data_IF_341207111930
#
_entry.id   IF_341207111930
#
_cell.length_a   1.000
_cell.length_b   1.000
_cell.length_c   1.000
_cell.angle_alpha   90.00
_cell.angle_beta   90.00
_cell.angle_gamma   90.00
#
_symmetry.space_group_name_H-M   'P 1'
#
loop_
_entity.id
_entity.type
_entity.pdbx_description
1 polymer ?
2 non-polymer ?
3 non-polymer ?
4 water ?
#
# COMPACT_ATOMS: atom_id res chain seq x y z
N UNK A 1 -9.46 21.90 -22.85
CA UNK A 1 -10.43 22.87 -22.36
C UNK A 1 -11.69 22.18 -21.84
N UNK A 2 -12.34 21.36 -22.65
CA UNK A 2 -13.32 20.40 -22.14
C UNK A 2 -12.97 19.01 -22.62
N UNK A 3 -13.40 17.99 -21.86
CA UNK A 3 -12.86 16.65 -21.94
C UNK A 3 -13.92 15.59 -22.16
N UNK A 4 -15.14 15.97 -22.54
CA UNK A 4 -16.20 14.97 -22.66
C UNK A 4 -16.06 14.08 -23.90
N UNK A 5 -15.17 14.44 -24.83
CA UNK A 5 -14.89 13.56 -25.96
C UNK A 5 -14.16 12.28 -25.52
N UNK A 6 -13.59 12.26 -24.32
CA UNK A 6 -12.76 11.15 -23.86
C UNK A 6 -13.29 10.45 -22.62
N UNK A 7 -14.13 11.09 -21.83
CA UNK A 7 -14.69 10.53 -20.59
C UNK A 7 -16.15 10.94 -20.51
N UNK A 8 -17.02 10.11 -19.89
CA UNK A 8 -18.42 10.48 -19.71
C UNK A 8 -18.66 11.37 -18.48
N UNK A 9 -17.87 12.44 -18.38
CA UNK A 9 -17.95 13.40 -17.29
C UNK A 9 -17.92 14.79 -17.88
N UNK A 10 -18.72 15.69 -17.30
CA UNK A 10 -18.50 17.13 -17.47
C UNK A 10 -17.36 17.55 -16.53
N UNK A 11 -17.01 18.85 -16.54
CA UNK A 11 -15.86 19.30 -15.74
C UNK A 11 -16.12 19.17 -14.24
N UNK A 12 -17.30 19.60 -13.76
CA UNK A 12 -17.58 19.50 -12.33
C UNK A 12 -17.67 18.07 -11.86
N UNK A 13 -18.24 17.17 -12.68
CA UNK A 13 -18.30 15.75 -12.30
C UNK A 13 -16.91 15.13 -12.29
N UNK A 14 -16.07 15.51 -13.24
CA UNK A 14 -14.73 14.94 -13.27
C UNK A 14 -13.90 15.48 -12.14
N UNK A 15 -14.00 16.80 -11.86
CA UNK A 15 -13.18 17.38 -10.78
C UNK A 15 -13.62 16.90 -9.41
N UNK A 16 -14.92 16.62 -9.24
CA UNK A 16 -15.38 16.00 -7.99
C UNK A 16 -14.76 14.61 -7.80
N UNK A 17 -14.74 13.81 -8.87
CA UNK A 17 -14.19 12.47 -8.80
C UNK A 17 -12.69 12.48 -8.49
N UNK A 18 -11.92 13.37 -9.13
CA UNK A 18 -10.48 13.50 -8.87
C UNK A 18 -10.20 13.99 -7.46
N UNK A 19 -10.97 14.98 -6.96
CA UNK A 19 -10.72 15.52 -5.62
C UNK A 19 -10.98 14.49 -4.52
N UNK A 20 -11.82 13.48 -4.81
CA UNK A 20 -12.09 12.38 -3.89
C UNK A 20 -10.88 11.47 -3.70
N UNK A 21 -9.86 11.55 -4.57
CA UNK A 21 -8.72 10.65 -4.54
C UNK A 21 -7.57 11.15 -3.70
N UNK A 22 -7.60 12.39 -3.26
CA UNK A 22 -6.36 13.04 -2.84
C UNK A 22 -6.67 14.20 -1.90
N UNK A 23 -5.62 14.69 -1.25
CA UNK A 23 -5.73 15.81 -0.33
C UNK A 23 -6.09 17.09 -1.09
N UNK A 24 -6.64 18.09 -0.39
CA UNK A 24 -6.84 19.41 -1.04
C UNK A 24 -5.56 20.04 -1.57
N UNK A 25 -4.43 19.91 -0.84
CA UNK A 25 -3.16 20.39 -1.37
C UNK A 25 -2.79 19.67 -2.67
N UNK A 26 -3.00 18.36 -2.72
CA UNK A 26 -2.69 17.62 -3.96
C UNK A 26 -3.62 18.02 -5.07
N UNK A 27 -4.90 18.27 -4.76
CA UNK A 27 -5.86 18.70 -5.78
C UNK A 27 -5.51 20.07 -6.35
N UNK A 28 -4.97 20.96 -5.51
CA UNK A 28 -4.53 22.27 -5.97
C UNK A 28 -3.32 22.16 -6.88
N UNK A 29 -2.41 21.23 -6.58
CA UNK A 29 -1.31 20.93 -7.49
C UNK A 29 -1.81 20.48 -8.84
N UNK A 30 -2.84 19.63 -8.86
CA UNK A 30 -3.36 19.09 -10.12
C UNK A 30 -3.98 20.18 -10.98
N UNK A 31 -4.78 21.09 -10.37
CA UNK A 31 -5.36 22.19 -11.13
C UNK A 31 -4.28 23.08 -11.72
N UNK A 32 -3.20 23.28 -10.98
CA UNK A 32 -2.07 24.04 -11.52
C UNK A 32 -1.39 23.34 -12.69
N UNK A 33 -1.25 22.01 -12.62
CA UNK A 33 -0.64 21.30 -13.75
C UNK A 33 -1.52 21.44 -14.97
N UNK A 34 -2.86 21.42 -14.78
CA UNK A 34 -3.79 21.63 -15.88
C UNK A 34 -3.57 22.99 -16.54
N UNK A 35 -3.39 24.02 -15.71
CA UNK A 35 -3.12 25.37 -16.23
C UNK A 35 -1.83 25.42 -17.02
N UNK A 36 -0.75 24.83 -16.49
CA UNK A 36 0.54 24.87 -17.17
C UNK A 36 0.55 24.02 -18.43
N UNK A 37 -0.14 22.88 -18.41
CA UNK A 37 -0.20 22.02 -19.59
C UNK A 37 -0.99 22.66 -20.71
N UNK A 38 -2.08 23.37 -20.37
CA UNK A 38 -2.83 24.07 -21.40
C UNK A 38 -1.98 25.20 -21.99
N UNK A 39 -1.24 25.89 -21.13
CA UNK A 39 -0.34 26.95 -21.54
C UNK A 39 0.87 26.41 -22.30
N UNK A 40 1.26 25.14 -22.09
CA UNK A 40 2.25 24.49 -22.95
C UNK A 40 1.67 23.94 -24.25
N UNK A 41 0.39 23.51 -24.25
CA UNK A 41 -0.21 22.88 -25.42
C UNK A 41 -0.51 23.84 -26.59
N UNK A 42 -1.13 25.03 -26.36
CA UNK A 42 -1.45 25.91 -27.50
C UNK A 42 -0.18 26.50 -28.10
N UNK A 43 0.84 26.68 -27.27
CA UNK A 43 2.14 27.13 -27.77
C UNK A 43 2.79 26.08 -28.67
N UNK A 44 2.92 24.83 -28.23
CA UNK A 44 3.71 23.88 -29.00
C UNK A 44 2.84 23.10 -29.96
N UNK A 45 1.53 23.33 -29.95
CA UNK A 45 0.62 22.69 -30.89
C UNK A 45 0.17 21.28 -30.56
N UNK A 46 0.07 20.89 -29.29
CA UNK A 46 -0.61 19.61 -29.04
C UNK A 46 -2.06 19.94 -28.65
N UNK A 47 -2.93 18.94 -28.79
CA UNK A 47 -4.37 19.07 -28.52
C UNK A 47 -4.55 19.50 -27.06
N UNK A 48 -5.17 20.66 -26.80
CA UNK A 48 -5.29 21.10 -25.41
C UNK A 48 -6.28 20.27 -24.64
N UNK A 49 -7.27 19.68 -25.32
CA UNK A 49 -8.18 18.76 -24.66
C UNK A 49 -7.44 17.50 -24.19
N UNK A 50 -6.49 17.03 -24.98
CA UNK A 50 -5.72 15.87 -24.56
C UNK A 50 -4.70 16.26 -23.49
N UNK A 51 -4.07 17.41 -23.65
CA UNK A 51 -3.10 17.86 -22.67
C UNK A 51 -3.76 18.19 -21.34
N UNK A 52 -4.91 18.85 -21.35
CA UNK A 52 -5.52 19.26 -20.10
C UNK A 52 -6.04 18.09 -19.29
N UNK A 53 -6.57 17.09 -19.98
CA UNK A 53 -7.09 15.92 -19.32
C UNK A 53 -5.98 15.06 -18.75
N UNK A 54 -4.88 14.91 -19.50
CA UNK A 54 -3.72 14.19 -18.94
C UNK A 54 -3.21 14.88 -17.68
N UNK A 55 -3.27 16.20 -17.66
CA UNK A 55 -2.83 16.92 -16.47
C UNK A 55 -3.80 16.73 -15.31
N UNK A 56 -5.11 16.76 -15.59
CA UNK A 56 -6.08 16.53 -14.51
C UNK A 56 -5.97 15.15 -13.90
N UNK A 57 -5.57 14.16 -14.71
CA UNK A 57 -5.57 12.78 -14.24
C UNK A 57 -4.19 12.23 -13.83
N UNK A 58 -3.08 12.97 -14.03
CA UNK A 58 -1.75 12.37 -13.90
C UNK A 58 -1.46 11.85 -12.49
N UNK A 59 -2.00 12.51 -11.44
CA UNK A 59 -1.78 12.11 -10.06
C UNK A 59 -3.01 11.48 -9.44
N UNK A 60 -3.87 10.90 -10.27
CA UNK A 60 -5.10 10.29 -9.80
C UNK A 60 -4.85 9.19 -8.77
N UNK A 61 -3.78 8.41 -8.97
CA UNK A 61 -3.45 7.29 -8.12
C UNK A 61 -2.34 7.60 -7.14
N UNK A 62 -2.04 8.89 -6.93
CA UNK A 62 -0.89 9.30 -6.10
C UNK A 62 -0.99 8.78 -4.67
N UNK A 63 -2.19 8.81 -4.09
CA UNK A 63 -2.37 8.48 -2.67
C UNK A 63 -2.81 7.04 -2.44
N UNK A 64 -2.77 6.18 -3.47
CA UNK A 64 -3.16 4.78 -3.27
C UNK A 64 -2.10 4.03 -2.48
N UNK A 65 -2.50 3.10 -1.59
CA UNK A 65 -1.53 2.31 -0.83
C UNK A 65 -0.81 1.35 -1.77
N UNK A 66 0.36 0.87 -1.31
CA UNK A 66 1.23 0.02 -2.14
C UNK A 66 0.50 -1.21 -2.68
N UNK A 67 -0.43 -1.78 -1.89
CA UNK A 67 -1.13 -3.00 -2.28
C UNK A 67 -2.03 -2.80 -3.51
N UNK A 68 -2.57 -1.58 -3.70
CA UNK A 68 -3.32 -1.28 -4.93
C UNK A 68 -2.45 -1.55 -6.15
N UNK A 69 -1.19 -1.10 -6.10
CA UNK A 69 -0.29 -1.26 -7.24
C UNK A 69 0.23 -2.69 -7.38
N UNK A 70 0.55 -3.33 -6.26
CA UNK A 70 0.96 -4.74 -6.32
C UNK A 70 -0.16 -5.63 -6.89
N UNK A 71 -1.41 -5.34 -6.52
CA UNK A 71 -2.55 -6.10 -7.06
C UNK A 71 -2.74 -5.84 -8.55
N UNK A 72 -2.57 -4.57 -8.98
CA UNK A 72 -2.69 -4.25 -10.39
C UNK A 72 -1.58 -4.89 -11.22
N UNK A 73 -0.35 -4.93 -10.70
CA UNK A 73 0.79 -5.58 -11.36
C UNK A 73 0.48 -7.05 -11.67
N UNK A 74 -0.11 -7.73 -10.70
CA UNK A 74 -0.47 -9.14 -10.87
C UNK A 74 -1.65 -9.31 -11.81
N UNK A 75 -2.66 -8.45 -11.66
CA UNK A 75 -3.90 -8.57 -12.44
C UNK A 75 -3.65 -8.35 -13.93
N UNK A 76 -2.84 -7.36 -14.29
CA UNK A 76 -2.59 -7.09 -15.69
C UNK A 76 -1.33 -7.76 -16.17
N UNK A 77 -0.69 -8.52 -15.27
CA UNK A 77 0.50 -9.31 -15.54
C UNK A 77 1.62 -8.43 -16.07
N UNK A 78 1.79 -7.29 -15.39
CA UNK A 78 2.85 -6.34 -15.68
C UNK A 78 4.19 -6.92 -15.22
N UNK A 79 5.28 -6.23 -15.54
CA UNK A 79 6.62 -6.74 -15.27
C UNK A 79 6.83 -6.95 -13.78
N UNK A 80 7.31 -8.13 -13.36
CA UNK A 80 7.41 -8.42 -11.91
C UNK A 80 8.43 -7.55 -11.21
N UNK A 81 9.39 -7.03 -11.98
CA UNK A 81 10.41 -6.10 -11.52
C UNK A 81 9.81 -4.82 -10.94
N UNK A 82 8.59 -4.46 -11.37
CA UNK A 82 7.89 -3.29 -10.84
C UNK A 82 7.61 -3.43 -9.35
N UNK A 83 7.42 -4.67 -8.86
CA UNK A 83 7.09 -4.89 -7.46
C UNK A 83 8.23 -4.51 -6.51
N UNK A 84 9.46 -4.36 -7.02
CA UNK A 84 10.56 -3.94 -6.16
C UNK A 84 10.60 -2.43 -5.91
N UNK A 85 9.76 -1.65 -6.59
CA UNK A 85 9.86 -0.20 -6.54
C UNK A 85 8.89 0.40 -5.53
N UNK A 86 8.41 1.61 -5.80
CA UNK A 86 7.67 2.36 -4.80
C UNK A 86 6.58 3.17 -5.49
N UNK A 87 5.83 3.92 -4.68
CA UNK A 87 4.75 4.79 -5.18
C UNK A 87 5.21 5.78 -6.26
N UNK A 88 6.42 6.35 -6.10
CA UNK A 88 6.96 7.31 -7.07
C UNK A 88 6.95 6.74 -8.47
N UNK A 89 7.36 5.48 -8.61
CA UNK A 89 7.32 4.79 -9.90
C UNK A 89 5.89 4.36 -10.25
N UNK A 90 5.16 3.79 -9.26
CA UNK A 90 3.91 3.08 -9.54
C UNK A 90 2.77 4.02 -9.95
N UNK A 91 2.68 5.23 -9.34
CA UNK A 91 1.42 5.97 -9.42
C UNK A 91 1.12 6.45 -10.83
N UNK A 92 2.17 6.70 -11.63
CA UNK A 92 1.99 6.82 -13.06
C UNK A 92 2.11 5.49 -13.80
N UNK A 93 3.17 4.70 -13.55
CA UNK A 93 3.47 3.54 -14.41
C UNK A 93 2.43 2.43 -14.29
N UNK A 94 1.89 2.24 -13.10
CA UNK A 94 0.86 1.25 -12.86
C UNK A 94 -0.50 1.91 -12.63
N UNK A 95 -0.52 3.15 -12.12
CA UNK A 95 -1.78 3.84 -11.84
C UNK A 95 -2.66 4.09 -13.03
N UNK A 96 -2.11 4.04 -14.26
CA UNK A 96 -2.92 4.17 -15.48
C UNK A 96 -3.96 3.07 -15.58
N UNK A 97 -3.72 1.88 -15.01
CA UNK A 97 -4.75 0.84 -15.04
C UNK A 97 -5.88 1.15 -14.08
N UNK A 98 -5.58 1.81 -12.95
CA UNK A 98 -6.65 2.26 -12.05
C UNK A 98 -7.49 3.37 -12.70
N UNK A 99 -6.85 4.28 -13.42
CA UNK A 99 -7.57 5.33 -14.15
C UNK A 99 -8.52 4.71 -15.17
N UNK A 100 -8.04 3.72 -15.93
CA UNK A 100 -8.86 3.03 -16.93
C UNK A 100 -10.03 2.31 -16.31
N UNK A 101 -9.80 1.61 -15.19
CA UNK A 101 -10.88 0.90 -14.52
C UNK A 101 -11.89 1.87 -13.91
N UNK A 102 -11.41 2.90 -13.22
CA UNK A 102 -12.33 3.81 -12.52
C UNK A 102 -13.08 4.72 -13.48
N UNK A 103 -12.39 5.26 -14.48
CA UNK A 103 -12.94 6.35 -15.30
C UNK A 103 -13.27 5.96 -16.73
N UNK A 104 -12.79 4.81 -17.21
CA UNK A 104 -13.05 4.41 -18.58
C UNK A 104 -12.23 5.10 -19.63
N UNK A 105 -11.12 5.76 -19.25
CA UNK A 105 -10.23 6.37 -20.22
C UNK A 105 -9.55 5.31 -21.11
N UNK A 106 -9.71 5.43 -22.43
CA UNK A 106 -9.11 4.50 -23.35
C UNK A 106 -8.14 5.18 -24.33
N UNK A 107 -8.03 6.52 -24.28
CA UNK A 107 -7.17 7.22 -25.22
C UNK A 107 -5.71 6.87 -24.95
N UNK A 108 -5.10 6.15 -25.91
CA UNK A 108 -3.76 5.58 -25.77
C UNK A 108 -2.73 6.66 -25.52
N UNK A 109 -2.90 7.83 -26.18
CA UNK A 109 -1.92 8.91 -26.06
C UNK A 109 -1.95 9.54 -24.67
N UNK A 110 -3.15 9.81 -24.16
CA UNK A 110 -3.27 10.38 -22.82
C UNK A 110 -2.76 9.37 -21.78
N UNK A 111 -3.14 8.10 -21.94
CA UNK A 111 -2.72 7.07 -21.00
C UNK A 111 -1.19 6.94 -20.95
N UNK A 112 -0.54 6.99 -22.12
CA UNK A 112 0.91 6.89 -22.19
C UNK A 112 1.58 8.11 -21.56
N UNK A 113 1.00 9.30 -21.73
CA UNK A 113 1.57 10.50 -21.11
C UNK A 113 1.52 10.39 -19.58
N UNK A 114 0.41 9.87 -19.04
CA UNK A 114 0.29 9.71 -17.59
C UNK A 114 1.25 8.66 -17.09
N UNK A 115 1.37 7.56 -17.85
CA UNK A 115 2.25 6.43 -17.50
C UNK A 115 3.67 6.86 -17.23
N UNK A 116 4.21 7.77 -18.04
CA UNK A 116 5.62 8.13 -17.89
C UNK A 116 5.82 9.53 -17.33
N UNK A 117 4.79 10.14 -16.71
CA UNK A 117 4.92 11.53 -16.24
C UNK A 117 5.96 11.69 -15.14
N UNK A 118 6.31 10.62 -14.44
CA UNK A 118 7.35 10.72 -13.44
C UNK A 118 8.74 10.38 -13.97
N UNK A 119 8.87 9.23 -14.65
CA UNK A 119 10.20 8.72 -15.01
C UNK A 119 10.62 9.07 -16.43
N UNK A 120 9.68 9.48 -17.27
CA UNK A 120 9.95 9.77 -18.67
C UNK A 120 10.08 8.50 -19.51
N UNK A 121 10.47 8.70 -20.76
CA UNK A 121 10.94 7.57 -21.58
C UNK A 121 12.02 8.09 -22.50
N UNK A 122 12.69 7.12 -23.16
CA UNK A 122 13.67 7.48 -24.18
C UNK A 122 12.99 8.15 -25.38
N UNK A 123 11.82 7.65 -25.76
CA UNK A 123 11.03 8.22 -26.84
C UNK A 123 9.76 8.83 -26.22
N UNK A 124 9.60 10.13 -26.37
CA UNK A 124 8.44 10.83 -25.82
C UNK A 124 7.74 11.58 -26.93
N UNK A 125 6.41 11.51 -26.93
CA UNK A 125 5.69 12.36 -27.86
C UNK A 125 5.68 13.78 -27.33
N UNK A 126 5.17 14.68 -28.17
CA UNK A 126 4.95 16.05 -27.75
C UNK A 126 4.01 16.11 -26.55
N UNK A 127 2.91 15.32 -26.58
CA UNK A 127 1.97 15.25 -25.46
C UNK A 127 2.64 14.76 -24.18
N UNK A 128 3.45 13.68 -24.27
CA UNK A 128 4.20 13.19 -23.10
C UNK A 128 5.10 14.28 -22.52
N UNK A 129 5.77 15.02 -23.41
CA UNK A 129 6.73 16.01 -22.93
C UNK A 129 6.01 17.20 -22.28
N UNK A 130 4.84 17.58 -22.83
CA UNK A 130 4.05 18.68 -22.28
C UNK A 130 3.67 18.36 -20.82
N UNK A 131 3.13 17.16 -20.59
CA UNK A 131 2.73 16.78 -19.22
C UNK A 131 3.93 16.72 -18.28
N UNK A 132 5.04 16.15 -18.76
CA UNK A 132 6.23 15.95 -17.94
C UNK A 132 6.80 17.27 -17.44
N UNK A 133 6.80 18.30 -18.30
CA UNK A 133 7.32 19.60 -17.86
C UNK A 133 6.24 20.37 -17.08
N UNK A 134 4.96 20.27 -17.52
CA UNK A 134 3.86 20.98 -16.81
C UNK A 134 3.77 20.59 -15.35
N UNK A 135 3.99 19.30 -15.06
CA UNK A 135 4.01 18.81 -13.69
C UNK A 135 5.14 19.43 -12.87
N UNK A 136 6.25 19.72 -13.53
CA UNK A 136 7.43 20.26 -12.85
C UNK A 136 7.31 21.77 -12.59
N UNK A 137 6.78 22.52 -13.56
CA UNK A 137 6.89 23.98 -13.56
C UNK A 137 5.61 24.66 -13.15
N UNK A 138 4.60 23.87 -12.77
CA UNK A 138 3.28 24.27 -12.28
C UNK A 138 3.36 25.40 -11.25
N UNK A 139 2.36 26.31 -11.27
CA UNK A 139 2.50 27.61 -10.60
C UNK A 139 2.68 27.50 -9.09
N UNK A 140 2.14 26.44 -8.47
CA UNK A 140 2.26 26.20 -7.04
C UNK A 140 3.55 25.57 -6.57
N UNK A 141 4.38 25.08 -7.50
CA UNK A 141 5.65 24.44 -7.16
C UNK A 141 6.67 25.53 -6.91
N UNK A 142 7.17 25.65 -5.69
CA UNK A 142 8.31 26.52 -5.43
C UNK A 142 9.42 25.73 -4.77
N UNK A 143 10.49 25.53 -5.51
CA UNK A 143 11.79 24.97 -5.14
C UNK A 143 12.77 25.72 -6.01
N UNK A 144 14.07 25.82 -5.60
CA UNK A 144 15.01 26.74 -6.30
C UNK A 144 15.13 26.62 -7.82
N UNK A 145 15.01 25.42 -8.37
CA UNK A 145 15.19 25.23 -9.79
C UNK A 145 13.98 25.59 -10.64
N UNK A 146 12.83 26.02 -10.07
CA UNK A 146 11.60 26.22 -10.86
C UNK A 146 11.77 27.28 -11.94
N UNK A 147 12.53 28.34 -11.62
CA UNK A 147 12.46 29.55 -12.43
C UNK A 147 13.19 29.36 -13.73
N UNK A 148 14.32 28.65 -13.69
CA UNK A 148 15.03 28.39 -14.94
C UNK A 148 14.29 27.35 -15.74
N UNK A 149 13.62 26.41 -15.07
CA UNK A 149 12.80 25.42 -15.77
C UNK A 149 11.65 26.08 -16.50
N UNK A 150 10.99 27.05 -15.84
CA UNK A 150 9.94 27.84 -16.46
C UNK A 150 10.46 28.62 -17.66
N UNK A 151 11.67 29.20 -17.52
CA UNK A 151 12.27 29.98 -18.61
C UNK A 151 12.58 29.11 -19.82
N UNK A 152 13.17 27.92 -19.58
CA UNK A 152 13.50 26.98 -20.67
C UNK A 152 12.24 26.50 -21.39
N UNK A 153 11.16 26.29 -20.62
CA UNK A 153 9.92 25.69 -21.14
C UNK A 153 9.26 26.53 -22.25
N UNK A 154 9.52 27.85 -22.29
CA UNK A 154 8.96 28.68 -23.36
C UNK A 154 9.86 28.84 -24.58
N UNK A 155 11.15 28.43 -24.50
CA UNK A 155 12.07 28.43 -25.64
C UNK A 155 12.12 27.08 -26.35
N UNK A 156 12.43 26.03 -25.58
CA UNK A 156 12.79 24.72 -26.13
C UNK A 156 12.23 23.69 -25.16
N UNK A 157 11.23 22.93 -25.61
CA UNK A 157 10.60 21.96 -24.72
C UNK A 157 11.55 20.79 -24.45
N UNK A 158 12.33 20.37 -25.46
CA UNK A 158 13.29 19.27 -25.29
C UNK A 158 14.35 19.62 -24.25
N UNK A 159 14.78 20.88 -24.22
CA UNK A 159 15.73 21.30 -23.20
C UNK A 159 15.07 21.42 -21.84
N UNK A 160 13.75 21.61 -21.80
CA UNK A 160 13.08 21.60 -20.51
C UNK A 160 12.98 20.17 -19.97
N UNK A 161 12.69 19.20 -20.84
CA UNK A 161 12.65 17.78 -20.45
C UNK A 161 14.02 17.35 -19.94
N UNK A 162 15.07 17.74 -20.69
CA UNK A 162 16.45 17.46 -20.32
C UNK A 162 16.77 18.03 -18.95
N UNK A 163 16.35 19.28 -18.70
CA UNK A 163 16.65 19.96 -17.45
C UNK A 163 16.00 19.26 -16.25
N UNK A 164 14.74 18.83 -16.43
CA UNK A 164 14.03 18.15 -15.36
C UNK A 164 14.64 16.77 -15.07
N UNK A 165 14.87 15.98 -16.13
CA UNK A 165 15.36 14.61 -15.93
C UNK A 165 16.76 14.60 -15.35
N UNK A 166 17.63 15.48 -15.84
CA UNK A 166 18.98 15.53 -15.30
C UNK A 166 18.97 16.02 -13.85
N UNK A 167 18.15 17.02 -13.55
CA UNK A 167 18.07 17.48 -12.16
C UNK A 167 17.33 16.50 -11.26
N UNK A 168 16.40 15.70 -11.81
CA UNK A 168 15.78 14.68 -10.95
C UNK A 168 16.82 13.63 -10.55
N UNK A 169 17.66 13.20 -11.50
CA UNK A 169 18.71 12.22 -11.20
C UNK A 169 19.69 12.76 -10.15
N UNK A 170 20.06 14.04 -10.26
CA UNK A 170 20.96 14.65 -9.28
C UNK A 170 20.35 14.73 -7.89
N UNK A 171 19.03 14.97 -7.81
CA UNK A 171 18.35 15.00 -6.52
C UNK A 171 18.35 13.63 -5.85
N UNK A 172 17.95 12.60 -6.60
CA UNK A 172 17.93 11.23 -6.09
C UNK A 172 19.30 10.82 -5.59
N UNK A 173 20.36 11.18 -6.34
CA UNK A 173 21.73 10.93 -5.90
C UNK A 173 22.03 11.67 -4.60
N UNK A 174 21.50 12.87 -4.42
CA UNK A 174 21.81 13.60 -3.19
C UNK A 174 21.19 12.97 -1.94
N UNK A 175 20.14 12.14 -2.11
CA UNK A 175 19.45 11.45 -1.03
C UNK A 175 19.79 9.96 -0.93
N UNK A 176 20.68 9.45 -1.79
CA UNK A 176 20.94 8.01 -1.98
C UNK A 176 19.65 7.22 -2.21
N UNK A 177 18.76 7.76 -3.03
CA UNK A 177 17.57 7.02 -3.36
C UNK A 177 17.75 6.27 -4.68
N UNK A 178 17.16 5.09 -4.83
CA UNK A 178 17.38 4.30 -6.05
C UNK A 178 16.69 4.93 -7.25
N UNK A 179 17.36 4.82 -8.38
CA UNK A 179 16.90 5.42 -9.63
C UNK A 179 16.33 4.32 -10.51
N UNK A 180 15.06 4.49 -10.91
CA UNK A 180 14.39 3.54 -11.78
C UNK A 180 15.11 3.50 -13.12
N UNK A 181 15.35 2.31 -13.70
CA UNK A 181 16.11 2.25 -14.97
C UNK A 181 15.49 3.05 -16.12
N UNK A 182 14.16 3.17 -16.18
CA UNK A 182 13.56 4.00 -17.24
C UNK A 182 13.88 5.49 -17.06
N UNK A 183 14.12 5.93 -15.82
CA UNK A 183 14.57 7.31 -15.62
C UNK A 183 15.92 7.54 -16.27
N UNK A 184 16.81 6.54 -16.21
CA UNK A 184 18.08 6.65 -16.92
C UNK A 184 17.88 6.64 -18.43
N UNK A 185 16.93 5.84 -18.93
CA UNK A 185 16.57 5.87 -20.35
C UNK A 185 16.26 7.29 -20.80
N UNK A 186 15.43 7.98 -20.00
CA UNK A 186 15.09 9.37 -20.28
C UNK A 186 16.30 10.26 -20.21
N UNK A 187 17.08 10.12 -19.11
CA UNK A 187 18.30 10.90 -18.90
C UNK A 187 19.28 10.78 -20.07
N UNK A 188 19.55 9.54 -20.49
CA UNK A 188 20.54 9.36 -21.55
C UNK A 188 20.01 9.83 -22.90
N UNK A 189 18.69 9.77 -23.12
CA UNK A 189 18.16 10.24 -24.37
C UNK A 189 18.15 11.76 -24.45
N UNK A 190 18.06 12.45 -23.32
CA UNK A 190 17.89 13.89 -23.29
C UNK A 190 19.10 14.65 -22.78
N UNK A 191 20.16 13.93 -22.31
CA UNK A 191 21.36 14.55 -21.70
C UNK A 191 22.02 15.54 -22.65
N UNK A 192 21.98 15.24 -23.96
CA UNK A 192 22.64 16.09 -24.96
C UNK A 192 21.97 17.45 -25.11
N UNK A 193 20.64 17.53 -24.91
CA UNK A 193 19.97 18.84 -24.92
C UNK A 193 20.38 19.69 -23.71
N UNK A 194 20.71 19.08 -22.57
CA UNK A 194 21.19 19.89 -21.46
C UNK A 194 22.66 20.26 -21.58
N UNK A 195 23.47 19.46 -22.29
CA UNK A 195 24.84 19.91 -22.55
C UNK A 195 24.84 21.17 -23.40
N UNK A 196 24.00 21.18 -24.46
CA UNK A 196 23.89 22.34 -25.36
C UNK A 196 23.32 23.54 -24.63
N UNK A 197 22.39 23.29 -23.71
CA UNK A 197 21.94 24.32 -22.78
C UNK A 197 23.11 24.88 -21.98
N UNK A 198 23.83 24.00 -21.27
CA UNK A 198 24.94 24.39 -20.41
C UNK A 198 26.07 25.05 -21.20
N UNK B 2 -18.70 -7.18 6.24
CA UNK B 2 -19.48 -8.41 6.38
C UNK B 2 -18.80 -9.68 5.82
N UNK B 3 -19.15 -10.84 6.38
CA UNK B 3 -18.30 -12.02 6.32
C UNK B 3 -18.97 -13.21 5.67
N UNK B 4 -20.08 -13.01 4.95
CA UNK B 4 -20.81 -14.14 4.38
C UNK B 4 -20.10 -14.79 3.21
N UNK B 5 -19.08 -14.13 2.62
CA UNK B 5 -18.31 -14.80 1.56
C UNK B 5 -17.47 -15.94 2.09
N UNK B 6 -17.21 -15.99 3.40
CA UNK B 6 -16.30 -16.96 3.96
C UNK B 6 -16.95 -17.92 4.94
N UNK B 7 -18.07 -17.53 5.56
CA UNK B 7 -18.79 -18.35 6.53
C UNK B 7 -20.28 -18.21 6.34
N UNK B 8 -21.09 -19.29 6.65
CA UNK B 8 -22.55 -19.24 6.58
C UNK B 8 -23.22 -18.69 7.84
N UNK B 9 -22.73 -17.56 8.33
CA UNK B 9 -23.26 -16.94 9.53
C UNK B 9 -23.54 -15.49 9.21
N UNK B 10 -24.63 -14.96 9.76
CA UNK B 10 -24.78 -13.51 9.84
C UNK B 10 -23.90 -13.00 10.98
N UNK B 11 -23.86 -11.67 11.16
CA UNK B 11 -22.99 -11.10 12.18
C UNK B 11 -23.46 -11.44 13.61
N UNK B 12 -24.78 -11.37 13.85
CA UNK B 12 -25.32 -11.66 15.18
C UNK B 12 -25.05 -13.11 15.61
N UNK B 13 -25.18 -14.04 14.67
CA UNK B 13 -24.89 -15.43 14.97
C UNK B 13 -23.39 -15.70 15.11
N UNK B 14 -22.58 -15.03 14.31
CA UNK B 14 -21.15 -15.29 14.38
C UNK B 14 -20.59 -14.73 15.68
N UNK B 15 -21.04 -13.53 16.07
CA UNK B 15 -20.55 -12.94 17.30
C UNK B 15 -21.05 -13.73 18.50
N UNK B 16 -22.28 -14.26 18.43
CA UNK B 16 -22.78 -15.14 19.49
C UNK B 16 -21.95 -16.41 19.61
N UNK B 17 -21.59 -17.03 18.47
CA UNK B 17 -20.79 -18.25 18.47
C UNK B 17 -19.38 -17.99 19.03
N UNK B 18 -18.75 -16.88 18.60
CA UNK B 18 -17.44 -16.47 19.11
C UNK B 18 -17.56 -16.17 20.60
N UNK B 19 -18.62 -15.47 21.00
CA UNK B 19 -18.81 -15.11 22.39
C UNK B 19 -18.97 -16.32 23.30
N UNK B 20 -19.45 -17.44 22.77
CA UNK B 20 -19.58 -18.66 23.55
C UNK B 20 -18.22 -19.27 23.92
N UNK B 21 -17.13 -18.85 23.28
CA UNK B 21 -15.83 -19.45 23.49
C UNK B 21 -15.02 -18.78 24.59
N UNK B 22 -15.47 -17.64 25.14
CA UNK B 22 -14.52 -16.80 25.86
C UNK B 22 -15.19 -15.88 26.89
N UNK B 23 -14.34 -15.32 27.78
CA UNK B 23 -14.74 -14.38 28.83
C UNK B 23 -15.16 -13.05 28.20
N UNK B 24 -15.97 -12.28 28.94
CA UNK B 24 -16.31 -10.90 28.46
C UNK B 24 -15.13 -9.97 28.25
N UNK B 25 -14.11 -10.02 29.12
CA UNK B 25 -12.91 -9.23 28.88
C UNK B 25 -12.26 -9.65 27.57
N UNK B 26 -12.22 -10.95 27.29
CA UNK B 26 -11.63 -11.43 26.06
C UNK B 26 -12.45 -11.05 24.81
N UNK B 27 -13.78 -11.20 24.87
CA UNK B 27 -14.62 -10.85 23.73
C UNK B 27 -14.59 -9.36 23.43
N UNK B 28 -14.37 -8.54 24.44
CA UNK B 28 -14.22 -7.10 24.22
C UNK B 28 -12.90 -6.80 23.53
N UNK B 29 -11.84 -7.56 23.89
CA UNK B 29 -10.58 -7.45 23.17
C UNK B 29 -10.76 -7.78 21.69
N UNK B 30 -11.55 -8.81 21.40
CA UNK B 30 -11.76 -9.27 20.02
C UNK B 30 -12.48 -8.20 19.19
N UNK B 31 -13.53 -7.56 19.75
CA UNK B 31 -14.19 -6.48 19.01
C UNK B 31 -13.26 -5.28 18.78
N UNK B 32 -12.36 -4.99 19.75
CA UNK B 32 -11.34 -3.95 19.54
C UNK B 32 -10.40 -4.28 18.39
N UNK B 33 -9.96 -5.53 18.31
CA UNK B 33 -9.09 -5.97 17.21
C UNK B 33 -9.80 -5.86 15.87
N UNK B 34 -11.11 -6.17 15.84
CA UNK B 34 -11.90 -5.99 14.62
C UNK B 34 -11.92 -4.54 14.13
N UNK B 35 -12.14 -3.60 15.06
CA UNK B 35 -12.09 -2.19 14.70
C UNK B 35 -10.71 -1.79 14.22
N UNK B 36 -9.67 -2.25 14.91
CA UNK B 36 -8.32 -1.88 14.53
C UNK B 36 -7.92 -2.50 13.18
N UNK B 37 -8.34 -3.74 12.92
CA UNK B 37 -7.98 -4.40 11.68
C UNK B 37 -8.68 -3.80 10.48
N UNK B 38 -9.96 -3.41 10.64
CA UNK B 38 -10.68 -2.78 9.54
C UNK B 38 -10.05 -1.43 9.20
N UNK B 39 -9.62 -0.66 10.20
CA UNK B 39 -9.02 0.62 9.90
C UNK B 39 -7.63 0.49 9.30
N UNK B 40 -6.87 -0.56 9.69
CA UNK B 40 -5.58 -0.80 9.06
C UNK B 40 -5.77 -1.35 7.65
N UNK B 41 -6.84 -2.12 7.43
CA UNK B 41 -7.08 -2.68 6.11
C UNK B 41 -7.43 -1.58 5.12
N UNK B 42 -8.25 -0.61 5.53
CA UNK B 42 -8.58 0.45 4.57
C UNK B 42 -7.40 1.39 4.33
N UNK B 43 -6.54 1.61 5.35
CA UNK B 43 -5.32 2.40 5.17
C UNK B 43 -4.34 1.73 4.20
N UNK B 44 -4.14 0.42 4.34
CA UNK B 44 -3.12 -0.28 3.57
C UNK B 44 -3.65 -1.03 2.35
N UNK B 45 -4.97 -1.06 2.16
CA UNK B 45 -5.56 -1.72 0.99
C UNK B 45 -5.68 -3.23 1.03
N UNK B 46 -5.79 -3.87 2.20
CA UNK B 46 -6.14 -5.28 2.10
C UNK B 46 -7.65 -5.36 2.27
N UNK B 47 -8.21 -6.46 1.82
CA UNK B 47 -9.65 -6.72 1.83
C UNK B 47 -10.19 -6.66 3.27
N UNK B 48 -11.08 -5.73 3.59
CA UNK B 48 -11.54 -5.60 4.99
C UNK B 48 -12.45 -6.71 5.41
N UNK B 49 -13.11 -7.37 4.45
CA UNK B 49 -13.91 -8.54 4.77
C UNK B 49 -13.02 -9.64 5.32
N UNK B 50 -11.83 -9.79 4.75
CA UNK B 50 -10.92 -10.80 5.27
C UNK B 50 -10.27 -10.32 6.55
N UNK B 51 -9.90 -9.02 6.60
CA UNK B 51 -9.24 -8.50 7.78
C UNK B 51 -10.15 -8.55 8.99
N UNK B 52 -11.41 -8.14 8.79
CA UNK B 52 -12.35 -8.12 9.89
C UNK B 52 -12.68 -9.49 10.43
N UNK B 53 -12.79 -10.48 9.53
CA UNK B 53 -13.11 -11.83 9.98
C UNK B 53 -11.93 -12.47 10.69
N UNK B 54 -10.71 -12.28 10.14
CA UNK B 54 -9.50 -12.77 10.83
C UNK B 54 -9.41 -12.20 12.23
N UNK B 55 -9.84 -10.94 12.39
CA UNK B 55 -9.79 -10.32 13.70
C UNK B 55 -10.81 -10.93 14.65
N UNK B 56 -12.06 -11.14 14.17
CA UNK B 56 -13.10 -11.77 14.98
C UNK B 56 -12.74 -13.18 15.40
N UNK B 57 -12.00 -13.90 14.56
CA UNK B 57 -11.74 -15.30 14.88
C UNK B 57 -10.37 -15.57 15.51
N UNK B 58 -9.48 -14.56 15.63
CA UNK B 58 -8.07 -14.85 15.91
C UNK B 58 -7.87 -15.49 17.29
N UNK B 59 -8.70 -15.15 18.25
CA UNK B 59 -8.57 -15.68 19.61
C UNK B 59 -9.72 -16.64 19.95
N UNK B 60 -10.30 -17.28 18.92
CA UNK B 60 -11.42 -18.20 19.10
C UNK B 60 -11.07 -19.37 20.02
N UNK B 61 -9.82 -19.83 19.95
CA UNK B 61 -9.36 -20.97 20.72
C UNK B 61 -8.54 -20.56 21.93
N UNK B 62 -8.58 -19.27 22.32
CA UNK B 62 -7.69 -18.79 23.39
C UNK B 62 -7.95 -19.52 24.71
N UNK B 63 -9.21 -19.85 24.99
CA UNK B 63 -9.50 -20.43 26.29
C UNK B 63 -9.62 -21.94 26.30
N UNK B 64 -9.23 -22.65 25.24
CA UNK B 64 -9.35 -24.11 25.26
C UNK B 64 -8.28 -24.72 26.17
N UNK B 65 -8.60 -25.82 26.86
CA UNK B 65 -7.58 -26.47 27.67
C UNK B 65 -6.51 -27.11 26.80
N UNK B 66 -5.36 -27.38 27.46
CA UNK B 66 -4.16 -27.92 26.78
C UNK B 66 -4.46 -29.22 26.02
N UNK B 67 -5.35 -30.07 26.56
CA UNK B 67 -5.61 -31.36 25.92
C UNK B 67 -6.29 -31.22 24.58
N UNK B 68 -7.12 -30.19 24.39
CA UNK B 68 -7.73 -29.89 23.09
C UNK B 68 -6.65 -29.69 22.03
N UNK B 69 -5.60 -28.94 22.38
CA UNK B 69 -4.55 -28.65 21.41
C UNK B 69 -3.66 -29.88 21.18
N UNK B 70 -3.37 -30.63 22.24
CA UNK B 70 -2.62 -31.88 22.09
C UNK B 70 -3.37 -32.89 21.21
N UNK B 71 -4.69 -32.94 21.35
CA UNK B 71 -5.49 -33.85 20.50
C UNK B 71 -5.53 -33.39 19.04
N UNK B 72 -5.61 -32.07 18.81
CA UNK B 72 -5.55 -31.55 17.44
C UNK B 72 -4.18 -31.78 16.77
N UNK B 73 -3.09 -31.62 17.56
CA UNK B 73 -1.74 -31.91 17.05
C UNK B 73 -1.67 -33.34 16.51
N UNK B 74 -2.24 -34.28 17.25
CA UNK B 74 -2.23 -35.68 16.85
C UNK B 74 -3.15 -35.94 15.66
N UNK B 75 -4.38 -35.39 15.71
CA UNK B 75 -5.39 -35.65 14.67
C UNK B 75 -4.98 -35.09 13.33
N UNK B 76 -4.39 -33.90 13.31
CA UNK B 76 -4.07 -33.29 12.03
C UNK B 76 -2.62 -33.50 11.63
N UNK B 77 -1.89 -34.33 12.38
CA UNK B 77 -0.52 -34.76 12.06
C UNK B 77 0.42 -33.56 12.02
N UNK B 78 0.25 -32.67 13.00
CA UNK B 78 1.11 -31.50 13.11
C UNK B 78 2.47 -31.95 13.65
N UNK B 79 3.46 -31.04 13.58
CA UNK B 79 4.81 -31.42 13.98
C UNK B 79 4.79 -31.74 15.47
N UNK B 80 5.28 -32.93 15.86
CA UNK B 80 5.14 -33.36 17.28
C UNK B 80 5.88 -32.48 18.24
N UNK B 81 6.87 -31.72 17.74
CA UNK B 81 7.59 -30.73 18.52
C UNK B 81 6.67 -29.66 19.11
N UNK B 82 5.52 -29.39 18.47
CA UNK B 82 4.56 -28.42 19.00
C UNK B 82 4.04 -28.81 20.37
N UNK B 83 4.01 -30.11 20.69
CA UNK B 83 3.43 -30.59 21.95
C UNK B 83 4.19 -30.13 23.17
N UNK B 84 5.46 -29.74 23.01
CA UNK B 84 6.30 -29.24 24.10
C UNK B 84 6.03 -27.77 24.44
N UNK B 85 5.15 -27.10 23.70
CA UNK B 85 4.92 -25.67 23.88
C UNK B 85 3.72 -25.44 24.78
N UNK B 86 2.99 -24.33 24.58
CA UNK B 86 1.94 -23.88 25.49
C UNK B 86 0.82 -23.22 24.71
N UNK B 87 -0.17 -22.73 25.47
CA UNK B 87 -1.34 -22.04 24.91
C UNK B 87 -0.96 -20.81 24.07
N UNK B 88 0.06 -20.03 24.52
CA UNK B 88 0.54 -18.86 23.76
C UNK B 88 0.87 -19.23 22.32
N UNK B 89 1.57 -20.35 22.16
CA UNK B 89 1.89 -20.83 20.83
C UNK B 89 0.66 -21.47 20.19
N UNK B 90 -0.09 -22.27 20.97
CA UNK B 90 -1.08 -23.17 20.37
C UNK B 90 -2.32 -22.44 19.85
N UNK B 91 -2.80 -21.40 20.56
CA UNK B 91 -4.19 -20.96 20.32
C UNK B 91 -4.37 -20.39 18.93
N UNK B 92 -3.28 -19.88 18.31
CA UNK B 92 -3.25 -19.58 16.90
C UNK B 92 -2.74 -20.72 16.05
N UNK B 93 -1.57 -21.29 16.37
CA UNK B 93 -0.91 -22.22 15.44
C UNK B 93 -1.67 -23.53 15.32
N UNK B 94 -2.32 -23.94 16.39
CA UNK B 94 -3.13 -25.14 16.40
C UNK B 94 -4.62 -24.82 16.44
N UNK B 95 -5.01 -23.69 17.03
CA UNK B 95 -6.41 -23.30 17.09
C UNK B 95 -7.09 -23.12 15.74
N UNK B 96 -6.32 -22.91 14.66
CA UNK B 96 -6.92 -22.80 13.33
C UNK B 96 -7.62 -24.10 12.94
N UNK B 97 -7.16 -25.25 13.47
CA UNK B 97 -7.82 -26.52 13.18
C UNK B 97 -9.16 -26.63 13.90
N UNK B 98 -9.24 -26.10 15.11
CA UNK B 98 -10.53 -26.03 15.78
C UNK B 98 -11.49 -25.07 15.07
N UNK B 99 -10.98 -23.92 14.57
CA UNK B 99 -11.82 -22.96 13.83
C UNK B 99 -12.41 -23.60 12.57
N UNK B 100 -11.59 -24.37 11.85
CA UNK B 100 -12.04 -25.08 10.65
C UNK B 100 -13.10 -26.13 10.97
N UNK B 101 -12.87 -26.93 12.03
CA UNK B 101 -13.85 -27.95 12.44
C UNK B 101 -15.15 -27.34 12.92
N UNK B 102 -15.07 -26.32 13.78
CA UNK B 102 -16.28 -25.75 14.37
C UNK B 102 -17.04 -24.91 13.36
N UNK B 103 -16.35 -24.11 12.56
CA UNK B 103 -17.03 -23.09 11.76
C UNK B 103 -17.04 -23.37 10.26
N UNK B 104 -16.18 -24.25 9.77
CA UNK B 104 -16.11 -24.50 8.35
C UNK B 104 -15.33 -23.49 7.55
N UNK B 105 -14.52 -22.65 8.22
CA UNK B 105 -13.69 -21.66 7.51
C UNK B 105 -12.71 -22.34 6.56
N UNK B 106 -12.71 -21.91 5.30
CA UNK B 106 -11.84 -22.51 4.31
C UNK B 106 -10.81 -21.56 3.72
N UNK B 107 -10.94 -20.26 3.93
CA UNK B 107 -10.05 -19.31 3.26
C UNK B 107 -8.62 -19.42 3.79
N UNK B 108 -7.66 -19.78 2.89
CA UNK B 108 -6.27 -19.99 3.31
C UNK B 108 -5.66 -18.70 3.87
N UNK B 109 -6.00 -17.55 3.31
CA UNK B 109 -5.34 -16.30 3.72
C UNK B 109 -5.76 -15.92 5.13
N UNK B 110 -7.05 -16.08 5.44
CA UNK B 110 -7.55 -15.80 6.77
C UNK B 110 -6.98 -16.80 7.77
N UNK B 111 -6.96 -18.08 7.38
CA UNK B 111 -6.43 -19.11 8.26
C UNK B 111 -4.95 -18.86 8.58
N UNK B 112 -4.18 -18.45 7.58
CA UNK B 112 -2.74 -18.24 7.82
C UNK B 112 -2.50 -17.03 8.73
N UNK B 113 -3.32 -15.99 8.58
CA UNK B 113 -3.20 -14.81 9.43
C UNK B 113 -3.49 -15.14 10.89
N UNK B 114 -4.54 -15.94 11.12
CA UNK B 114 -4.85 -16.40 12.47
C UNK B 114 -3.75 -17.33 13.01
N UNK B 115 -3.24 -18.24 12.14
CA UNK B 115 -2.24 -19.23 12.52
C UNK B 115 -1.00 -18.59 13.14
N UNK B 116 -0.52 -17.49 12.56
CA UNK B 116 0.73 -16.88 13.00
C UNK B 116 0.49 -15.58 13.76
N UNK B 117 -0.74 -15.31 14.23
CA UNK B 117 -1.01 -13.99 14.82
C UNK B 117 -0.25 -13.73 16.12
N UNK B 118 0.20 -14.79 16.81
CA UNK B 118 1.02 -14.60 18.00
C UNK B 118 2.49 -14.58 17.65
N UNK B 119 2.97 -15.57 16.89
CA UNK B 119 4.41 -15.69 16.70
C UNK B 119 4.93 -15.04 15.43
N UNK B 120 4.08 -14.69 14.48
CA UNK B 120 4.55 -14.13 13.22
C UNK B 120 5.18 -15.20 12.36
N UNK B 121 5.72 -14.77 11.24
CA UNK B 121 6.59 -15.61 10.44
C UNK B 121 7.60 -14.69 9.77
N UNK B 122 8.61 -15.31 9.15
CA UNK B 122 9.62 -14.56 8.40
C UNK B 122 9.00 -13.91 7.17
N UNK B 123 8.08 -14.61 6.53
CA UNK B 123 7.34 -14.11 5.40
C UNK B 123 5.88 -13.97 5.83
N UNK B 124 5.39 -12.75 5.86
CA UNK B 124 4.02 -12.46 6.26
C UNK B 124 3.35 -11.70 5.12
N UNK B 125 2.10 -12.05 4.82
CA UNK B 125 1.35 -11.29 3.84
C UNK B 125 0.88 -9.99 4.47
N UNK B 126 0.34 -9.08 3.65
CA UNK B 126 -0.29 -7.85 4.20
C UNK B 126 -1.39 -8.16 5.22
N UNK B 127 -2.27 -9.13 4.91
CA UNK B 127 -3.30 -9.55 5.86
C UNK B 127 -2.72 -10.05 7.18
N UNK B 128 -1.68 -10.91 7.11
CA UNK B 128 -1.00 -11.40 8.33
C UNK B 128 -0.48 -10.24 9.18
N UNK B 129 0.14 -9.24 8.53
CA UNK B 129 0.69 -8.10 9.26
C UNK B 129 -0.40 -7.23 9.84
N UNK B 130 -1.51 -7.07 9.11
CA UNK B 130 -2.65 -6.27 9.59
C UNK B 130 -3.17 -6.86 10.90
N UNK B 131 -3.42 -8.16 10.92
CA UNK B 131 -3.93 -8.81 12.15
C UNK B 131 -2.89 -8.78 13.28
N UNK B 132 -1.62 -9.04 12.93
CA UNK B 132 -0.55 -9.10 13.93
C UNK B 132 -0.41 -7.76 14.63
N UNK B 133 -0.60 -6.67 13.89
CA UNK B 133 -0.48 -5.32 14.48
C UNK B 133 -1.78 -4.91 15.17
N UNK B 134 -2.94 -5.19 14.56
CA UNK B 134 -4.25 -4.83 15.14
C UNK B 134 -4.45 -5.48 16.50
N UNK B 135 -3.97 -6.71 16.66
CA UNK B 135 -4.08 -7.42 17.94
C UNK B 135 -3.33 -6.69 19.04
N UNK B 136 -2.20 -6.08 18.68
CA UNK B 136 -1.34 -5.38 19.62
C UNK B 136 -1.88 -4.00 19.95
N UNK B 137 -2.44 -3.30 18.95
CA UNK B 137 -2.73 -1.87 19.09
C UNK B 137 -4.19 -1.56 19.28
N UNK B 138 -5.08 -2.57 19.36
CA UNK B 138 -6.52 -2.38 19.56
C UNK B 138 -6.79 -1.50 20.78
N UNK B 139 -7.90 -0.75 20.72
CA UNK B 139 -8.09 0.41 21.60
C UNK B 139 -8.16 0.03 23.08
N UNK B 140 -8.56 -1.21 23.39
CA UNK B 140 -8.62 -1.59 24.78
C UNK B 140 -7.29 -1.90 25.42
N UNK B 141 -6.23 -2.06 24.64
CA UNK B 141 -4.92 -2.40 25.18
C UNK B 141 -4.22 -1.12 25.60
N UNK B 142 -4.03 -0.94 26.90
CA UNK B 142 -3.17 0.12 27.38
C UNK B 142 -2.06 -0.58 28.13
N UNK B 143 -0.86 -0.47 27.59
CA UNK B 143 0.40 -0.87 28.16
C UNK B 143 1.31 0.19 27.61
N UNK B 144 2.38 0.56 28.31
CA UNK B 144 3.21 1.70 27.86
C UNK B 144 3.83 1.52 26.47
N UNK B 145 4.21 0.30 26.08
CA UNK B 145 4.92 0.16 24.81
C UNK B 145 3.98 0.20 23.61
N UNK B 146 2.67 0.08 23.84
CA UNK B 146 1.67 0.03 22.76
C UNK B 146 1.60 1.36 22.01
N UNK B 147 1.86 2.46 22.70
CA UNK B 147 1.52 3.79 22.22
C UNK B 147 2.43 4.23 21.07
N UNK B 148 3.71 3.84 21.09
CA UNK B 148 4.55 4.08 19.93
C UNK B 148 4.17 3.16 18.76
N UNK B 149 3.67 1.95 19.05
CA UNK B 149 3.23 1.07 17.98
C UNK B 149 2.02 1.63 17.25
N UNK B 150 1.07 2.22 17.98
CA UNK B 150 -0.07 2.89 17.36
C UNK B 150 0.38 3.99 16.42
N UNK B 151 1.41 4.74 16.80
CA UNK B 151 1.95 5.80 15.96
C UNK B 151 2.66 5.24 14.73
N UNK B 152 3.52 4.24 14.93
CA UNK B 152 4.26 3.63 13.81
C UNK B 152 3.31 3.01 12.80
N UNK B 153 2.20 2.43 13.30
CA UNK B 153 1.34 1.57 12.49
C UNK B 153 0.66 2.30 11.35
N UNK B 154 0.31 3.57 11.51
CA UNK B 154 -0.30 4.16 10.32
C UNK B 154 0.71 4.88 9.43
N UNK B 155 1.98 4.90 9.81
CA UNK B 155 3.00 5.35 8.89
C UNK B 155 3.60 4.19 8.10
N UNK B 156 4.09 3.15 8.80
CA UNK B 156 4.91 2.09 8.19
C UNK B 156 4.55 0.80 8.90
N UNK B 157 3.86 -0.10 8.18
CA UNK B 157 3.34 -1.32 8.80
C UNK B 157 4.46 -2.31 9.15
N UNK B 158 5.50 -2.40 8.31
CA UNK B 158 6.63 -3.28 8.58
C UNK B 158 7.37 -2.88 9.84
N UNK B 159 7.50 -1.58 10.09
CA UNK B 159 8.14 -1.13 11.31
C UNK B 159 7.27 -1.37 12.53
N UNK B 160 5.94 -1.44 12.34
CA UNK B 160 5.05 -1.78 13.44
C UNK B 160 5.21 -3.24 13.83
N UNK B 161 5.37 -4.12 12.83
CA UNK B 161 5.65 -5.52 13.07
C UNK B 161 6.97 -5.71 13.79
N UNK B 162 8.03 -5.01 13.32
CA UNK B 162 9.36 -5.10 13.93
C UNK B 162 9.30 -4.71 15.40
N UNK B 163 8.60 -3.62 15.69
CA UNK B 163 8.49 -3.08 17.04
C UNK B 163 7.83 -4.09 17.97
N UNK B 164 6.80 -4.75 17.47
CA UNK B 164 6.13 -5.75 18.31
C UNK B 164 7.01 -6.95 18.53
N UNK B 165 7.62 -7.47 17.46
CA UNK B 165 8.41 -8.69 17.61
C UNK B 165 9.63 -8.46 18.51
N UNK B 166 10.29 -7.30 18.36
CA UNK B 166 11.44 -7.02 19.22
C UNK B 166 11.03 -6.88 20.68
N UNK B 167 9.91 -6.18 20.96
CA UNK B 167 9.47 -5.98 22.33
C UNK B 167 8.99 -7.28 22.93
N UNK B 168 8.45 -8.17 22.10
CA UNK B 168 8.04 -9.48 22.59
C UNK B 168 9.24 -10.33 22.98
N UNK B 169 10.30 -10.35 22.13
CA UNK B 169 11.49 -11.15 22.45
C UNK B 169 12.14 -10.60 23.73
N UNK B 170 12.14 -9.27 23.88
CA UNK B 170 12.68 -8.63 25.08
C UNK B 170 11.84 -8.96 26.32
N UNK B 171 10.52 -9.03 26.16
CA UNK B 171 9.65 -9.38 27.28
C UNK B 171 9.88 -10.82 27.71
N UNK B 172 9.84 -11.77 26.75
CA UNK B 172 10.09 -13.18 27.04
C UNK B 172 11.44 -13.39 27.72
N UNK B 173 12.49 -12.72 27.22
CA UNK B 173 13.82 -12.79 27.85
C UNK B 173 13.79 -12.27 29.28
N UNK B 174 13.02 -11.19 29.53
CA UNK B 174 12.96 -10.61 30.87
C UNK B 174 12.30 -11.53 31.88
N UNK B 175 11.49 -12.50 31.44
CA UNK B 175 10.85 -13.46 32.32
C UNK B 175 11.49 -14.84 32.23
N UNK B 176 12.54 -14.99 31.41
CA UNK B 176 13.17 -16.28 31.09
C UNK B 176 12.15 -17.32 30.64
N UNK B 177 11.19 -16.90 29.78
CA UNK B 177 10.21 -17.81 29.18
C UNK B 177 10.72 -18.26 27.82
N UNK B 178 10.41 -19.49 27.39
CA UNK B 178 11.00 -19.99 26.14
C UNK B 178 10.44 -19.28 24.95
N UNK B 179 11.32 -19.04 23.99
CA UNK B 179 10.97 -18.33 22.78
C UNK B 179 10.79 -19.36 21.68
N UNK B 180 9.59 -19.38 21.10
CA UNK B 180 9.28 -20.33 20.04
C UNK B 180 10.18 -20.03 18.83
N UNK B 181 10.77 -21.06 18.20
CA UNK B 181 11.72 -20.79 17.07
C UNK B 181 11.15 -19.95 15.93
N UNK B 182 9.85 -20.05 15.63
CA UNK B 182 9.27 -19.19 14.61
C UNK B 182 9.20 -17.73 15.06
N UNK B 183 9.08 -17.47 16.39
CA UNK B 183 9.15 -16.08 16.88
C UNK B 183 10.52 -15.47 16.52
N UNK B 184 11.58 -16.29 16.60
CA UNK B 184 12.91 -15.82 16.16
C UNK B 184 12.96 -15.54 14.67
N UNK B 185 12.33 -16.40 13.84
CA UNK B 185 12.21 -16.20 12.39
C UNK B 185 11.68 -14.83 12.08
N UNK B 186 10.60 -14.44 12.77
CA UNK B 186 10.00 -13.13 12.62
C UNK B 186 10.95 -12.04 13.06
N UNK B 187 11.54 -12.21 14.24
CA UNK B 187 12.44 -11.20 14.81
C UNK B 187 13.60 -10.89 13.86
N UNK B 188 14.24 -11.94 13.35
CA UNK B 188 15.39 -11.72 12.48
C UNK B 188 14.96 -11.15 11.15
N UNK B 189 13.73 -11.45 10.72
CA UNK B 189 13.28 -10.97 9.42
C UNK B 189 12.93 -9.50 9.50
N UNK B 190 12.47 -9.02 10.67
CA UNK B 190 12.02 -7.65 10.78
C UNK B 190 12.98 -6.76 11.56
N UNK B 191 14.11 -7.31 12.10
CA UNK B 191 15.03 -6.60 13.03
C UNK B 191 15.53 -5.32 12.40
N UNK B 192 15.80 -5.37 11.09
CA UNK B 192 16.41 -4.26 10.39
C UNK B 192 15.46 -3.08 10.20
N UNK B 193 14.14 -3.32 10.10
CA UNK B 193 13.18 -2.22 10.03
C UNK B 193 13.14 -1.40 11.31
N UNK B 194 13.48 -2.00 12.45
CA UNK B 194 13.52 -1.24 13.68
C UNK B 194 14.84 -0.51 13.88
N UNK B 195 15.92 -0.97 13.24
CA UNK B 195 17.16 -0.19 13.22
C UNK B 195 17.04 1.07 12.35
X LIG C 1 3.79 14.49 -9.17
X LIG C 1 3.22 14.16 -10.61
X LIG C 1 3.62 13.37 -8.18
X LIG C 1 3.32 15.86 -8.73
X LIG C 1 6.18 13.18 -9.85
X LIG C 1 6.97 13.66 -11.06
X LIG C 1 5.17 12.11 -10.16
X LIG C 1 5.41 14.43 -9.11
X LIG C 1 7.24 12.73 -8.75
X LIG C 1 6.98 12.23 -7.47
X LIG C 1 8.36 11.82 -6.94
X LIG C 1 8.97 10.72 -7.67
X LIG C 1 9.43 12.91 -6.91
X LIG C 1 9.84 13.04 -5.55
X LIG C 1 10.63 12.38 -7.65
X LIG C 1 11.88 12.74 -7.03
X LIG C 1 10.39 10.89 -7.54
X LIG C 1 11.13 10.19 -8.59
X LIG C 1 11.25 10.53 -9.93
X LIG C 1 12.03 9.59 -10.59
X LIG C 1 12.40 8.68 -9.66
X LIG C 1 13.22 7.45 -9.66
X LIG C 1 13.75 7.11 -10.82
X LIG C 1 13.36 6.77 -8.50
X LIG C 1 12.78 7.15 -7.33
X LIG C 1 12.01 8.29 -7.27
X LIG C 1 11.81 9.06 -8.36
X LIG D 1 3.03 12.40 -9.99
X LIG E 1 2.07 15.81 -10.19
X LIG F 1 -3.55 -12.49 23.10
X LIG F 1 -4.41 -11.28 22.79
X LIG F 1 -3.30 -13.15 24.46
X LIG F 1 -4.15 -13.76 22.45
X LIG F 1 -1.14 -13.01 21.52
X LIG F 1 -0.24 -12.11 20.71
X LIG F 1 -1.85 -14.15 20.83
X LIG F 1 -2.26 -12.05 22.20
X LIG F 1 -0.17 -13.44 22.75
X LIG F 1 -0.32 -14.25 23.88
X LIG F 1 1.02 -14.35 24.65
X LIG F 1 2.02 -15.07 23.90
X LIG F 1 1.72 -13.10 25.16
X LIG F 1 1.72 -13.17 26.60
X LIG F 1 3.15 -13.21 24.57
X LIG F 1 4.15 -12.75 25.46
X LIG F 1 3.33 -14.70 24.30
X LIG F 1 4.31 -15.09 23.24
X LIG F 1 4.40 -14.45 22.07
X LIG F 1 5.35 -15.00 21.26
X LIG F 1 5.92 -16.01 21.93
X LIG F 1 7.04 -16.93 21.52
X LIG F 1 7.63 -16.81 20.22
X LIG F 1 7.27 -17.83 22.52
X LIG F 1 6.61 -17.88 23.73
X LIG F 1 5.60 -17.08 24.14
X LIG F 1 5.23 -16.10 23.25
X LIG G 1 -4.03 -14.35 20.62
X LIG H 1 -5.75 -11.27 20.68
#
# INVERSE_FOLDING_TARGET
>A
MTYEDYLPYSRTELLAKIAEQMSPKRFKHVLGVEKAALSLAECYGCNPDKAGLAALLHDYAKECPDQVFLDLIDKYQLSPELAKWNNNVWHGMVGIYKIQEDLGLKDKDILRAIEIHTVGAAEMTLLDKVLYVADYIEEGRIFPLVDDARKIAKLDLNQAVAYETVNTVAYLASKAQPIFPQTLDTYNAFCSYLKEYL
>B
MTYEDYLPYSRTELLAKIAEQMSPKRFKHVLGVEKAALSLAECYGCNPDKAGLAALLHDYAKECPDQVFLDLIDKYQLSPELAKWNNNVWHGMVGIYKIQEDLGLKDKDILRAIEIHTVGAAEMTLLDKVLYVADYIEEGRIFPLVDDARKIAKLDLNQAVAYETVNTVAYLASKAQPIFPQTLDTYNAFCSYLKEYL
>C hetero
1 ADP PB O1B O2B O3B PA O1A O2A O3A O5' C5' C4' O4' C3' O3' C2' O2' C1' N9 C8 N7 C5 C6 N6 N1 C2 N3 C4
>D hetero
1 MG MG
>E hetero
1 MG MG
>F hetero
1 ADP PB O1B O2B O3B PA O1A O2A O3A O5' C5' C4' O4' C3' O3' C2' O2' C1' N9 C8 N7 C5 C6 N6 N1 C2 N3 C4
>G hetero
1 MG MG
>H hetero
1 MG MG
#
